data_IF_089874472574
#
_entry.id   IF_089874472574
#
_cell.length_a   1.000
_cell.length_b   1.000
_cell.length_c   1.000
_cell.angle_alpha   90.00
_cell.angle_beta   90.00
_cell.angle_gamma   90.00
#
_symmetry.space_group_name_H-M   'P 1'
#
loop_
_entity.id
_entity.type
_entity.pdbx_description
1 polymer ?
2 polymer ?
3 non-polymer ?
4 non-polymer ?
5 non-polymer ?
6 water ?
#
loop_
_entity_poly.entity_id
_entity_poly.type
_entity_poly.pdbx_seq_one_letter_code
_entity_poly.pdbx_strand_id
2 'polyribonucleotide' 'GGCUUAUCAAGAGAGGUGGAGGGACUGGCCCGAUGAAACCCGGCAACCACUAGUCUAGCGUCAGCUUCGGCUGACGCUAGGCUAGUGGUGCCAAUUCCUGCAGCGGAAACGUUGAAAGAUGAGCCA' ?
#
# COMPACT_ATOMS: atom_id res chain seq x y z
N UNK A 2 -12.92 -5.16 -34.48
CA UNK A 2 -11.68 -5.83 -34.97
C UNK A 2 -10.76 -6.25 -33.84
N UNK A 3 -10.80 -7.53 -33.47
CA UNK A 3 -9.94 -8.00 -32.40
C UNK A 3 -8.47 -7.95 -32.83
N UNK A 4 -8.22 -7.74 -34.12
CA UNK A 4 -6.85 -7.66 -34.62
C UNK A 4 -6.23 -6.37 -34.13
N UNK A 5 -6.94 -5.26 -34.32
CA UNK A 5 -6.45 -3.95 -33.89
C UNK A 5 -5.97 -4.02 -32.45
N UNK A 6 -6.61 -4.86 -31.66
CA UNK A 6 -6.28 -5.04 -30.25
C UNK A 6 -5.07 -5.96 -30.06
N UNK A 7 -5.14 -7.13 -30.68
CA UNK A 7 -4.08 -8.12 -30.59
C UNK A 7 -2.79 -7.60 -31.22
N UNK A 8 -2.86 -6.44 -31.85
CA UNK A 8 -1.70 -5.83 -32.51
C UNK A 8 -1.23 -4.57 -31.79
N UNK A 9 -2.10 -3.97 -31.00
CA UNK A 9 -1.77 -2.75 -30.29
C UNK A 9 -0.53 -2.93 -29.42
N UNK A 10 0.28 -1.89 -29.33
CA UNK A 10 1.49 -1.93 -28.53
C UNK A 10 1.17 -1.96 -27.04
N UNK A 11 0.54 -0.89 -26.55
CA UNK A 11 0.20 -0.78 -25.14
C UNK A 11 -1.31 -0.69 -25.05
N UNK A 12 -1.90 -1.24 -23.99
CA UNK A 12 -3.36 -1.21 -23.78
C UNK A 12 -3.73 -1.41 -22.32
N UNK A 13 -4.93 -0.97 -21.96
CA UNK A 13 -5.43 -1.13 -20.59
C UNK A 13 -6.62 -2.11 -20.66
N UNK A 14 -6.79 -2.96 -19.66
CA UNK A 14 -7.87 -3.92 -19.70
C UNK A 14 -8.95 -3.78 -18.63
N UNK A 15 -10.21 -3.87 -19.03
CA UNK A 15 -11.31 -3.74 -18.09
C UNK A 15 -11.89 -2.34 -18.00
N UNK A 16 -13.17 -2.24 -17.67
CA UNK A 16 -13.86 -0.95 -17.56
C UNK A 16 -13.24 0.05 -16.57
N UNK A 17 -13.19 -0.29 -15.29
CA UNK A 17 -12.62 0.62 -14.32
C UNK A 17 -11.32 1.22 -14.83
N UNK A 18 -10.27 0.41 -14.89
CA UNK A 18 -9.00 0.91 -15.37
C UNK A 18 -9.02 1.61 -16.72
N UNK A 19 -10.06 1.43 -17.52
CA UNK A 19 -10.11 2.11 -18.82
C UNK A 19 -10.64 3.52 -18.61
N UNK A 20 -11.75 3.62 -17.87
CA UNK A 20 -12.34 4.90 -17.57
C UNK A 20 -11.24 5.75 -16.94
N UNK A 21 -10.37 5.11 -16.17
CA UNK A 21 -9.29 5.83 -15.51
C UNK A 21 -8.28 6.29 -16.55
N UNK A 22 -8.11 5.54 -17.63
CA UNK A 22 -7.16 5.91 -18.66
C UNK A 22 -7.76 7.00 -19.53
N UNK A 23 -9.07 6.97 -19.71
CA UNK A 23 -9.72 7.99 -20.50
C UNK A 23 -9.58 9.30 -19.77
N UNK A 24 -9.70 9.25 -18.44
CA UNK A 24 -9.59 10.45 -17.63
C UNK A 24 -8.20 11.09 -17.57
N UNK A 25 -7.35 10.76 -18.53
CA UNK A 25 -6.03 11.37 -18.60
C UNK A 25 -5.54 11.35 -20.04
N UNK A 26 -6.50 11.47 -20.97
CA UNK A 26 -6.23 11.50 -22.41
C UNK A 26 -5.16 10.61 -23.02
N UNK A 27 -4.61 9.70 -22.24
CA UNK A 27 -3.60 8.79 -22.72
C UNK A 27 -4.12 7.82 -23.79
N UNK A 28 -5.44 7.66 -23.83
CA UNK A 28 -6.09 6.76 -24.77
C UNK A 28 -6.18 7.31 -26.19
N UNK A 29 -5.90 6.42 -27.14
CA UNK A 29 -5.95 6.74 -28.57
C UNK A 29 -7.27 6.22 -29.14
N UNK A 30 -7.67 5.04 -28.69
CA UNK A 30 -8.91 4.40 -29.17
C UNK A 30 -9.48 3.53 -28.07
N UNK A 31 -10.78 3.24 -28.15
CA UNK A 31 -11.43 2.40 -27.16
C UNK A 31 -12.31 1.33 -27.78
N UNK A 32 -12.07 0.09 -27.38
CA UNK A 32 -12.82 -1.06 -27.87
C UNK A 32 -13.71 -1.64 -26.79
N UNK A 33 -15.01 -1.76 -27.10
CA UNK A 33 -15.97 -2.28 -26.13
C UNK A 33 -16.80 -3.41 -26.72
N UNK A 34 -17.05 -4.43 -25.92
CA UNK A 34 -17.80 -5.59 -26.35
C UNK A 34 -19.30 -5.47 -26.08
N UNK A 35 -20.07 -5.61 -27.15
CA UNK A 35 -21.53 -5.55 -27.11
C UNK A 35 -22.13 -6.43 -26.03
N UNK A 36 -21.92 -7.73 -26.15
CA UNK A 36 -22.46 -8.70 -25.19
C UNK A 36 -22.27 -8.39 -23.72
N UNK A 37 -21.36 -7.48 -23.38
CA UNK A 37 -21.11 -7.15 -21.98
C UNK A 37 -22.25 -6.31 -21.39
N UNK A 38 -22.43 -6.40 -20.07
CA UNK A 38 -23.47 -5.63 -19.37
C UNK A 38 -23.41 -4.17 -19.81
N UNK A 39 -24.50 -3.68 -20.41
CA UNK A 39 -24.55 -2.29 -20.87
C UNK A 39 -24.25 -1.24 -19.81
N UNK A 40 -24.76 -1.45 -18.60
CA UNK A 40 -24.54 -0.49 -17.53
C UNK A 40 -23.04 -0.23 -17.37
N UNK A 41 -22.26 -1.24 -17.75
CA UNK A 41 -20.79 -1.21 -17.65
C UNK A 41 -20.16 -0.61 -18.90
N UNK A 42 -20.73 -0.93 -20.06
CA UNK A 42 -20.23 -0.44 -21.33
C UNK A 42 -20.55 1.04 -21.58
N UNK A 43 -21.83 1.38 -21.60
CA UNK A 43 -22.24 2.76 -21.85
C UNK A 43 -21.41 3.70 -20.99
N UNK A 44 -20.93 3.19 -19.88
CA UNK A 44 -20.10 3.98 -18.97
C UNK A 44 -18.88 4.53 -19.73
N UNK A 45 -18.30 3.68 -20.56
CA UNK A 45 -17.14 4.07 -21.34
C UNK A 45 -17.49 4.75 -22.67
N UNK A 46 -18.58 4.35 -23.33
CA UNK A 46 -18.93 5.00 -24.59
C UNK A 46 -19.22 6.47 -24.34
N UNK A 47 -19.74 6.78 -23.16
CA UNK A 47 -20.04 8.17 -22.84
C UNK A 47 -18.72 8.92 -22.68
N UNK A 48 -17.97 8.61 -21.63
CA UNK A 48 -16.68 9.27 -21.40
C UNK A 48 -15.88 9.32 -22.69
N UNK A 49 -16.00 8.28 -23.51
CA UNK A 49 -15.26 8.22 -24.77
C UNK A 49 -15.79 9.21 -25.79
N UNK A 50 -17.07 9.10 -26.13
CA UNK A 50 -17.68 10.00 -27.11
C UNK A 50 -17.50 11.44 -26.66
N UNK A 51 -17.99 11.76 -25.48
CA UNK A 51 -17.88 13.11 -24.94
C UNK A 51 -16.49 13.69 -25.15
N UNK A 52 -15.46 12.87 -25.00
CA UNK A 52 -14.09 13.36 -25.20
C UNK A 52 -13.72 13.45 -26.67
N UNK A 53 -14.50 12.80 -27.54
CA UNK A 53 -14.20 12.83 -28.96
C UNK A 53 -13.22 11.72 -29.35
N UNK A 54 -13.15 10.70 -28.51
CA UNK A 54 -12.27 9.57 -28.75
C UNK A 54 -13.06 8.51 -29.50
N UNK A 55 -12.43 7.96 -30.53
CA UNK A 55 -13.08 6.93 -31.33
C UNK A 55 -13.44 5.70 -30.50
N UNK A 56 -14.59 5.11 -30.81
CA UNK A 56 -15.07 3.93 -30.13
C UNK A 56 -15.42 2.84 -31.12
N UNK A 57 -14.88 1.65 -30.90
CA UNK A 57 -15.15 0.53 -31.78
C UNK A 57 -15.89 -0.46 -30.96
N UNK A 58 -16.62 -1.34 -31.64
CA UNK A 58 -17.37 -2.37 -30.95
C UNK A 58 -17.12 -3.75 -31.52
N UNK A 59 -17.04 -4.73 -30.61
CA UNK A 59 -16.81 -6.11 -30.98
C UNK A 59 -17.91 -6.95 -30.35
N UNK A 60 -18.33 -7.99 -31.06
CA UNK A 60 -19.40 -8.85 -30.59
C UNK A 60 -19.23 -9.48 -29.21
N UNK A 61 -18.11 -10.18 -28.97
CA UNK A 61 -17.92 -10.85 -27.67
C UNK A 61 -16.86 -10.37 -26.70
N UNK A 62 -17.21 -10.39 -25.41
CA UNK A 62 -16.31 -9.98 -24.35
C UNK A 62 -15.33 -11.12 -24.02
N UNK A 63 -15.72 -12.34 -24.35
CA UNK A 63 -14.85 -13.49 -24.09
C UNK A 63 -13.75 -13.59 -25.15
N UNK A 64 -13.99 -13.01 -26.32
CA UNK A 64 -13.00 -13.02 -27.40
C UNK A 64 -12.11 -11.79 -27.24
N UNK A 65 -12.67 -10.76 -26.63
CA UNK A 65 -11.93 -9.53 -26.41
C UNK A 65 -10.79 -9.81 -25.44
N UNK A 66 -11.13 -10.41 -24.31
CA UNK A 66 -10.11 -10.74 -23.37
C UNK A 66 -9.06 -11.59 -24.05
N UNK A 67 -9.49 -12.58 -24.83
CA UNK A 67 -8.55 -13.46 -25.51
C UNK A 67 -7.57 -12.61 -26.32
N UNK A 68 -8.09 -11.56 -26.94
CA UNK A 68 -7.25 -10.68 -27.75
C UNK A 68 -6.29 -9.83 -26.92
N UNK A 69 -6.47 -9.81 -25.62
CA UNK A 69 -5.60 -9.02 -24.74
C UNK A 69 -4.62 -9.89 -23.98
N UNK A 70 -4.76 -11.19 -24.12
CA UNK A 70 -3.88 -12.09 -23.41
C UNK A 70 -4.50 -12.53 -22.10
N UNK A 71 -5.61 -11.89 -21.73
CA UNK A 71 -6.31 -12.25 -20.51
C UNK A 71 -7.03 -13.56 -20.87
N UNK A 72 -7.31 -14.40 -19.87
CA UNK A 72 -7.97 -15.66 -20.11
C UNK A 72 -9.42 -15.66 -19.61
N UNK A 73 -9.98 -14.49 -19.31
CA UNK A 73 -11.35 -14.47 -18.79
C UNK A 73 -12.37 -13.55 -19.43
N UNK A 74 -11.96 -12.70 -20.36
CA UNK A 74 -12.97 -11.85 -20.95
C UNK A 74 -13.02 -10.45 -20.37
N UNK A 75 -13.13 -9.48 -21.27
CA UNK A 75 -13.13 -8.10 -20.88
C UNK A 75 -14.28 -7.32 -21.50
N UNK A 76 -14.92 -6.50 -20.68
CA UNK A 76 -16.03 -5.68 -21.13
C UNK A 76 -15.53 -4.58 -22.07
N UNK A 77 -14.36 -4.01 -21.76
CA UNK A 77 -13.82 -2.95 -22.60
C UNK A 77 -12.30 -2.83 -22.48
N UNK A 78 -11.66 -2.38 -23.55
CA UNK A 78 -10.21 -2.24 -23.58
C UNK A 78 -9.77 -0.91 -24.16
N UNK A 79 -8.89 -0.23 -23.45
CA UNK A 79 -8.37 1.04 -23.94
C UNK A 79 -7.03 0.81 -24.60
N UNK A 80 -6.78 1.51 -25.70
CA UNK A 80 -5.51 1.39 -26.39
C UNK A 80 -4.68 2.63 -26.11
N UNK A 81 -3.64 2.45 -25.29
CA UNK A 81 -2.72 3.52 -24.93
C UNK A 81 -1.67 3.65 -26.03
N UNK A 82 -1.70 4.77 -26.72
CA UNK A 82 -0.76 5.03 -27.82
C UNK A 82 -0.91 6.49 -28.26
N UNK B 2 16.33 -5.65 35.57
CA UNK B 2 14.86 -5.35 35.52
C UNK B 2 14.27 -5.92 34.24
N UNK B 3 14.85 -7.03 33.77
CA UNK B 3 14.40 -7.66 32.54
C UNK B 3 13.10 -8.45 32.67
N UNK B 4 12.97 -9.22 33.75
CA UNK B 4 11.76 -10.01 33.97
C UNK B 4 10.50 -9.13 33.88
N UNK B 5 10.68 -7.81 33.98
CA UNK B 5 9.59 -6.85 33.92
C UNK B 5 8.98 -6.78 32.53
N UNK B 6 9.77 -6.30 31.57
CA UNK B 6 9.29 -6.19 30.20
C UNK B 6 9.13 -7.57 29.56
N UNK B 7 9.80 -8.57 30.13
CA UNK B 7 9.73 -9.92 29.58
C UNK B 7 8.46 -10.69 30.00
N UNK B 8 7.45 -9.97 30.44
CA UNK B 8 6.18 -10.58 30.86
C UNK B 8 5.17 -9.49 31.19
N UNK B 9 5.09 -8.48 30.32
CA UNK B 9 4.17 -7.37 30.52
C UNK B 9 2.89 -7.56 29.70
N UNK B 10 2.15 -6.45 29.52
CA UNK B 10 0.91 -6.46 28.77
C UNK B 10 1.18 -6.14 27.29
N UNK B 11 1.21 -4.86 26.96
CA UNK B 11 1.48 -4.44 25.59
C UNK B 11 2.74 -3.57 25.53
N UNK B 12 3.83 -4.15 25.01
CA UNK B 12 5.12 -3.47 24.89
C UNK B 12 5.44 -3.13 23.44
N UNK B 13 6.15 -2.03 23.24
CA UNK B 13 6.54 -1.60 21.90
C UNK B 13 8.05 -1.77 21.71
N UNK B 14 8.46 -2.77 20.93
CA UNK B 14 9.87 -3.04 20.71
C UNK B 14 10.48 -2.19 19.61
N UNK B 15 11.21 -1.14 19.99
CA UNK B 15 11.84 -0.27 19.02
C UNK B 15 11.85 1.22 19.36
N UNK B 16 12.98 1.89 19.14
CA UNK B 16 13.10 3.32 19.44
C UNK B 16 12.24 4.27 18.61
N UNK B 17 12.00 3.97 17.34
CA UNK B 17 11.16 4.84 16.52
C UNK B 17 9.73 4.66 17.02
N UNK B 18 9.22 3.43 16.95
CA UNK B 18 7.88 3.14 17.42
C UNK B 18 7.73 3.72 18.83
N UNK B 19 8.76 3.54 19.65
CA UNK B 19 8.76 4.02 21.02
C UNK B 19 8.67 5.55 21.12
N UNK B 20 9.67 6.23 20.58
CA UNK B 20 9.70 7.69 20.63
C UNK B 20 8.42 8.26 20.01
N UNK B 21 7.70 7.42 19.27
CA UNK B 21 6.45 7.83 18.65
C UNK B 21 5.35 7.70 19.69
N UNK B 22 5.39 6.61 20.45
CA UNK B 22 4.40 6.37 21.49
C UNK B 22 4.43 7.49 22.52
N UNK B 23 5.47 8.33 22.45
CA UNK B 23 5.61 9.46 23.35
C UNK B 23 4.83 10.66 22.79
N UNK B 24 4.74 10.71 21.47
CA UNK B 24 4.02 11.79 20.77
C UNK B 24 2.51 11.59 20.85
N UNK B 25 2.09 10.58 21.62
CA UNK B 25 0.70 10.27 21.82
C UNK B 25 0.41 10.32 23.33
N UNK B 26 1.48 10.41 24.12
CA UNK B 26 1.37 10.47 25.57
C UNK B 26 0.83 9.19 26.17
N UNK B 27 0.54 8.22 25.31
CA UNK B 27 0.00 6.93 25.72
C UNK B 27 1.09 5.93 26.11
N UNK B 28 2.01 6.38 26.95
CA UNK B 28 3.13 5.55 27.42
C UNK B 28 3.14 5.50 28.94
N UNK B 29 3.28 4.30 29.50
CA UNK B 29 3.33 4.16 30.95
C UNK B 29 4.78 4.28 31.43
N UNK B 30 5.56 3.21 31.21
CA UNK B 30 6.97 3.15 31.62
C UNK B 30 7.90 2.77 30.46
N UNK B 31 8.78 3.70 30.10
CA UNK B 31 9.76 3.52 29.03
C UNK B 31 11.00 2.78 29.53
N UNK B 32 11.70 2.10 28.63
CA UNK B 32 12.90 1.35 28.99
C UNK B 32 14.04 1.54 27.99
N UNK B 33 14.94 2.47 28.28
CA UNK B 33 16.08 2.68 27.39
C UNK B 33 17.17 1.65 27.69
N UNK B 34 18.19 1.60 26.85
CA UNK B 34 19.29 0.65 27.07
C UNK B 34 20.63 1.36 27.19
N UNK B 35 21.23 1.26 28.37
CA UNK B 35 22.53 1.87 28.63
C UNK B 35 23.58 1.02 27.94
N UNK B 36 23.38 0.77 26.65
CA UNK B 36 24.27 -0.06 25.87
C UNK B 36 24.26 0.40 24.42
N UNK B 37 23.18 1.07 24.02
CA UNK B 37 23.03 1.54 22.65
C UNK B 37 23.43 3.01 22.44
N UNK B 38 23.65 3.38 21.18
CA UNK B 38 24.03 4.74 20.82
C UNK B 38 23.18 5.75 21.56
N UNK B 39 23.79 6.51 22.49
CA UNK B 39 23.00 7.50 23.22
C UNK B 39 22.34 8.43 22.21
N UNK B 40 23.04 8.64 21.10
CA UNK B 40 22.55 9.49 20.02
C UNK B 40 21.16 9.04 19.60
N UNK B 41 20.97 7.73 19.59
CA UNK B 41 19.70 7.12 19.22
C UNK B 41 18.81 7.12 20.47
N UNK B 42 19.40 6.73 21.60
CA UNK B 42 18.66 6.66 22.86
C UNK B 42 18.68 8.00 23.60
N UNK B 43 18.10 9.02 22.96
CA UNK B 43 18.03 10.35 23.54
C UNK B 43 16.58 10.80 23.48
N UNK B 44 16.01 10.72 22.29
CA UNK B 44 14.64 11.11 22.08
C UNK B 44 13.69 10.18 22.84
N UNK B 45 14.27 9.26 23.60
CA UNK B 45 13.46 8.32 24.35
C UNK B 45 13.50 8.64 25.85
N UNK B 46 14.52 9.38 26.28
CA UNK B 46 14.65 9.74 27.68
C UNK B 46 14.11 11.16 27.90
N UNK B 47 14.44 12.04 26.97
CA UNK B 47 14.01 13.43 27.01
C UNK B 47 12.49 13.50 26.93
N UNK B 48 11.94 12.95 25.85
CA UNK B 48 10.50 12.93 25.63
C UNK B 48 9.83 11.91 26.55
N UNK B 49 10.44 11.66 27.70
CA UNK B 49 9.91 10.70 28.66
C UNK B 49 10.12 11.23 30.08
N UNK B 50 11.38 11.35 30.47
CA UNK B 50 11.72 11.85 31.79
C UNK B 50 11.21 13.28 31.95
N UNK B 51 11.44 14.09 30.93
CA UNK B 51 11.01 15.49 30.94
C UNK B 51 9.49 15.63 30.77
N UNK B 52 8.86 14.60 30.20
CA UNK B 52 7.41 14.61 29.97
C UNK B 52 6.64 13.74 30.97
N UNK B 53 7.11 13.70 32.21
CA UNK B 53 6.45 12.94 33.27
C UNK B 53 6.32 11.43 33.08
N UNK B 54 7.39 10.77 32.67
CA UNK B 54 7.37 9.33 32.44
C UNK B 54 8.45 8.60 33.24
N UNK B 55 8.24 7.30 33.45
CA UNK B 55 9.19 6.46 34.18
C UNK B 55 9.98 5.55 33.22
N UNK B 56 11.28 5.79 33.10
CA UNK B 56 12.12 5.00 32.21
C UNK B 56 13.29 4.32 32.93
N UNK B 57 13.30 2.99 32.93
CA UNK B 57 14.36 2.20 33.57
C UNK B 57 15.41 1.80 32.54
N UNK B 58 16.69 1.95 32.88
CA UNK B 58 17.79 1.59 31.97
C UNK B 58 18.22 0.13 32.08
N UNK B 59 18.53 -0.48 30.94
CA UNK B 59 18.94 -1.88 30.89
C UNK B 59 20.41 -2.00 30.51
N UNK B 60 20.99 -3.17 30.78
CA UNK B 60 22.41 -3.42 30.52
C UNK B 60 22.76 -3.61 29.04
N UNK B 61 22.33 -4.72 28.44
CA UNK B 61 22.62 -5.00 27.03
C UNK B 61 21.38 -4.91 26.14
N UNK B 62 21.49 -4.16 25.05
CA UNK B 62 20.38 -4.00 24.13
C UNK B 62 20.08 -5.34 23.46
N UNK B 63 21.03 -6.26 23.55
CA UNK B 63 20.85 -7.59 22.97
C UNK B 63 20.04 -8.43 23.95
N UNK B 64 20.36 -8.30 25.23
CA UNK B 64 19.64 -9.03 26.27
C UNK B 64 18.24 -8.42 26.46
N UNK B 65 18.09 -7.16 26.08
CA UNK B 65 16.81 -6.47 26.18
C UNK B 65 16.06 -6.85 24.91
N UNK B 66 16.59 -7.87 24.24
CA UNK B 66 15.98 -8.37 23.03
C UNK B 66 15.19 -9.60 23.42
N UNK B 67 15.89 -10.60 23.96
CA UNK B 67 15.22 -11.83 24.38
C UNK B 67 13.97 -11.45 25.17
N UNK B 68 14.10 -10.42 26.01
CA UNK B 68 12.97 -9.96 26.83
C UNK B 68 11.90 -9.25 25.99
N UNK B 69 11.72 -9.74 24.76
CA UNK B 69 10.72 -9.20 23.82
C UNK B 69 10.31 -10.24 22.79
N UNK B 70 11.17 -11.24 22.61
CA UNK B 70 10.91 -12.28 21.64
C UNK B 70 11.95 -12.15 20.53
N UNK B 71 12.02 -10.96 19.94
CA UNK B 71 12.97 -10.64 18.86
C UNK B 71 14.41 -11.02 19.21
N UNK B 72 15.03 -11.84 18.38
CA UNK B 72 16.41 -12.24 18.63
C UNK B 72 17.38 -11.17 18.12
N UNK B 73 16.98 -9.90 18.23
CA UNK B 73 17.86 -8.82 17.80
C UNK B 73 17.85 -7.63 18.76
N UNK B 74 18.75 -6.68 18.53
CA UNK B 74 18.86 -5.52 19.38
C UNK B 74 17.63 -4.65 19.50
N UNK B 75 17.55 -3.97 20.64
CA UNK B 75 16.45 -3.06 20.97
C UNK B 75 17.06 -1.92 21.80
N UNK B 76 17.16 -0.75 21.19
CA UNK B 76 17.76 0.42 21.86
C UNK B 76 16.87 1.00 22.94
N UNK B 77 15.56 0.75 22.82
CA UNK B 77 14.58 1.23 23.77
C UNK B 77 13.33 0.41 23.62
N UNK B 78 12.37 0.67 24.50
CA UNK B 78 11.09 -0.02 24.48
C UNK B 78 10.06 0.88 25.15
X LIG E 1 3.66 -26.87 13.69
X LIG E 1 3.03 -25.35 14.79
X LIG E 1 4.30 -28.38 12.58
X LIG E 1 4.74 -27.53 15.22
X LIG E 1 2.59 -26.20 12.16
X LIG E 1 2.12 -27.94 14.29
X LIG E 1 5.21 -25.81 13.08
X LIG F 1 -1.60 -27.08 -8.69
X LIG F 1 -2.33 -25.27 -8.36
X LIG F 1 -0.84 -28.89 -9.01
X LIG F 1 -0.08 -26.70 -7.45
X LIG F 1 -3.10 -27.48 -9.90
X LIG F 1 -2.64 -27.79 -7.15
X LIG F 1 -0.55 -26.39 -10.21
X LIG G 1 -21.30 -21.33 54.96
X LIG G 1 -20.80 -21.98 53.15
X LIG G 1 -21.79 -20.69 56.77
X LIG G 1 -23.19 -21.15 54.37
X LIG G 1 -19.42 -21.52 55.56
X LIG G 1 -21.66 -23.19 55.54
X LIG G 1 -20.95 -19.48 54.40
X LIG H 1 -9.82 -9.30 19.53
X LIG H 1 -7.87 -9.04 19.31
X LIG H 1 -11.77 -9.56 19.76
X LIG H 1 -9.85 -7.86 20.91
X LIG H 1 -9.79 -10.71 18.15
X LIG H 1 -10.16 -7.94 18.12
X LIG H 1 -9.48 -10.64 20.94
X LIG I 1 -15.30 -23.94 6.39
X LIG I 1 -16.74 -24.38 7.65
X LIG I 1 -13.87 -23.46 5.11
X LIG I 1 -16.65 -23.19 5.15
X LIG I 1 -13.99 -24.68 7.66
X LIG I 1 -15.10 -22.18 7.25
X LIG I 1 -15.49 -25.70 5.50
X LIG J 1 -9.32 -38.04 4.95
X LIG J 1 -7.75 -37.86 6.15
X LIG J 1 -10.90 -38.23 3.75
X LIG J 1 -8.29 -39.23 3.76
X LIG J 1 -10.38 -36.85 6.14
X LIG J 1 -9.94 -39.60 6.00
X LIG J 1 -8.71 -36.48 3.90
X LIG K 1 -5.16 -32.48 1.01
X LIG K 1 -4.59 -30.77 1.88
X LIG K 1 -5.71 -34.18 0.15
X LIG K 1 -3.36 -33.26 1.42
X LIG K 1 -6.93 -31.70 0.63
X LIG K 1 -5.82 -33.14 2.76
X LIG K 1 -4.49 -31.81 -0.73
X LIG L 1 -9.22 -5.41 11.93
X LIG L 1 -8.81 -6.54 13.49
X LIG L 1 -9.62 -4.27 10.35
X LIG L 1 -10.30 -6.86 11.15
X LIG L 1 -8.12 -3.94 12.70
X LIG L 1 -10.82 -4.71 12.85
X LIG L 1 -7.61 -6.11 10.99
X LIG M 1 -23.14 -21.01 49.14
X LIG M 1 -21.71 -20.86 50.50
X LIG M 1 -24.58 -21.17 47.80
X LIG M 1 -23.22 -22.97 49.46
X LIG M 1 -23.07 -19.06 48.85
X LIG M 1 -24.52 -20.74 50.56
X LIG M 1 -21.78 -21.29 47.75
X LIG N 1 -13.02 -14.87 25.38
X LIG N 1 -14.64 -14.79 26.49
X LIG N 1 -11.38 -14.97 24.27
X LIG N 1 -11.91 -14.43 26.96
X LIG N 1 -14.12 -15.32 23.80
X LIG N 1 -12.83 -16.79 25.80
X LIG N 1 -13.20 -12.95 24.97
X LIG O 1 -13.11 -15.55 37.98
X LIG O 1 -13.41 -16.70 39.56
X LIG O 1 -12.81 -14.40 36.39
X LIG O 1 -12.32 -17.09 37.01
X LIG O 1 -13.89 -14.01 38.94
X LIG O 1 -14.89 -16.04 37.28
X LIG O 1 -11.32 -15.07 38.68
X LIG P 1 -24.09 -20.27 62.86
X LIG P 1 -22.22 -20.52 63.47
X LIG P 1 -25.96 -20.02 62.27
X LIG P 1 -24.13 -22.13 62.19
X LIG P 1 -24.06 -18.41 63.55
X LIG P 1 -24.75 -20.90 64.63
X LIG P 1 -23.44 -19.64 61.11
X LIG Q 1 -7.69 -19.27 13.18
X LIG Q 1 -8.65 -20.07 12.41
X LIG Q 1 -10.12 -19.63 12.51
X LIG Q 1 -10.95 -20.14 11.77
X LIG Q 1 -10.49 -18.76 13.28
X LIG Q 1 -8.52 -21.55 12.81
X LIG Q 1 -7.12 -22.11 12.51
X LIG Q 1 -6.94 -23.87 12.95
X LIG Q 1 -8.15 -24.56 11.78
X LIG Q 1 -7.69 -24.06 14.58
X LIG Q 1 -6.77 -23.57 15.65
X LIG Q 1 -6.43 -22.23 15.47
X LIG Q 1 -7.32 -23.65 17.05
X LIG Q 1 -7.19 -24.94 17.58
X LIG Q 1 -6.55 -22.55 17.77
X LIG Q 1 -5.50 -23.17 18.50
X LIG Q 1 -6.00 -21.63 16.68
X LIG Q 1 -6.61 -20.27 16.70
X LIG Q 1 -5.94 -19.06 16.75
X LIG Q 1 -6.84 -18.04 16.75
X LIG Q 1 -8.08 -18.58 16.70
X LIG Q 1 -9.37 -18.02 16.67
X LIG Q 1 -9.57 -16.72 16.71
X LIG Q 1 -10.47 -18.85 16.61
X LIG Q 1 -10.34 -20.24 16.58
X LIG Q 1 -9.06 -20.77 16.61
X LIG Q 1 -7.95 -19.97 16.66
X LIG R 1 -14.17 -10.70 3.35
X LIG S 1 -14.21 -40.65 -4.09
X LIG T 1 -16.71 -40.51 -12.65
X LIG U 1 -11.89 -7.89 -3.13
X LIG V 1 -6.80 -43.76 -1.75
X LIG W 1 12.04 -19.28 5.66
X LIG X 1 1.53 -0.69 -12.97
X LIG Y 1 -23.86 -13.27 25.25
X LIG Z 1 -15.25 -50.40 -0.36
X LIG AA 1 0.20 -34.25 10.93
X LIG BA 1 -12.31 -3.34 -7.79
X LIG CA 1 -12.86 -36.53 11.65
X LIG DA 1 8.75 -29.07 8.81
X LIG EA 1 10.50 -20.87 -17.07
X LIG EA 1 11.57 -20.01 -18.51
X LIG EA 1 9.43 -21.72 -15.64
X LIG EA 1 8.90 -20.79 -18.22
X LIG EA 1 12.10 -20.94 -15.92
X LIG EA 1 10.95 -22.65 -17.80
X LIG EA 1 10.06 -19.08 -16.35
X LIG FA 1 25.96 -10.26 -8.16
X LIG FA 1 27.05 -9.18 -9.43
X LIG FA 1 24.89 -11.33 -6.86
X LIG FA 1 26.51 -9.06 -6.68
X LIG FA 1 25.42 -11.44 -9.68
X LIG FA 1 24.39 -9.11 -8.53
X LIG FA 1 27.52 -11.40 -7.73
X LIG GA 1 12.46 1.23 -19.35
X LIG GA 1 14.25 2.09 -19.26
X LIG GA 1 10.68 0.36 -19.47
X LIG GA 1 13.07 0.15 -20.91
X LIG GA 1 11.85 2.30 -17.81
X LIG GA 1 13.07 -0.19 -18.12
X LIG GA 1 11.84 2.66 -20.59
X LIG HA 1 16.17 -22.49 4.96
X LIG HA 1 14.69 -23.00 3.74
X LIG HA 1 17.65 -22.00 6.16
X LIG HA 1 15.02 -22.89 6.53
X LIG HA 1 17.30 -22.09 3.39
X LIG HA 1 16.82 -24.36 4.95
X LIG HA 1 15.52 -20.63 4.96
X LIG IA 1 27.33 -25.32 -10.02
X LIG IA 1 28.81 -25.73 -11.26
X LIG IA 1 25.85 -24.89 -8.78
X LIG IA 1 26.04 -26.16 -11.28
X LIG IA 1 28.62 -24.46 -8.77
X LIG IA 1 27.61 -27.04 -9.12
X LIG IA 1 27.05 -23.57 -10.94
X LIG JA 1 25.61 3.39 -55.59
X LIG JA 1 27.05 4.40 -54.68
X LIG JA 1 24.17 2.36 -56.50
X LIG JA 1 26.32 1.70 -54.84
X LIG JA 1 24.89 5.07 -56.35
X LIG JA 1 24.44 3.60 -54.00
X LIG JA 1 26.77 3.16 -57.18
X LIG KA 1 16.52 -8.86 -14.70
X LIG KA 1 17.71 -9.35 -14.01
X LIG KA 1 18.87 -8.34 -13.86
X LIG KA 1 19.40 -8.21 -12.76
X LIG KA 1 19.28 -7.63 -14.80
X LIG KA 1 18.23 -10.61 -14.68
X LIG KA 1 17.29 -11.81 -14.53
X LIG KA 1 17.97 -13.30 -15.35
X LIG KA 1 19.44 -13.55 -14.32
X LIG KA 1 18.63 -12.75 -16.95
X LIG KA 1 17.53 -12.51 -17.98
X LIG KA 1 16.60 -11.55 -17.57
X LIG KA 1 18.03 -12.00 -19.32
X LIG KA 1 18.47 -13.09 -20.11
X LIG KA 1 16.81 -11.29 -19.88
X LIG KA 1 16.21 -12.15 -20.83
X LIG KA 1 15.90 -11.02 -18.68
X LIG KA 1 15.70 -9.57 -18.38
X LIG KA 1 14.49 -8.95 -18.16
X LIG KA 1 14.69 -7.63 -17.92
X LIG KA 1 16.03 -7.38 -18.00
X LIG KA 1 16.80 -6.21 -17.84
X LIG KA 1 16.25 -5.05 -17.58
X LIG KA 1 18.18 -6.30 -17.98
X LIG KA 1 18.80 -7.52 -18.27
X LIG KA 1 18.03 -8.65 -18.42
X LIG KA 1 16.67 -8.60 -18.28
X LIG LA 1 22.56 -23.86 -5.00
X LIG MA 1 -0.58 -21.95 -8.85
X LIG NA 1 29.33 -32.09 -4.16
X LIG OA 1 29.52 -20.58 -15.61
X LIG PA 1 16.96 0.67 -2.66
X LIG QA 1 4.87 -24.74 -27.67
X LIG RA 1 44.99 -34.46 -4.10
X LIG SA 1 10.42 3.17 8.12
X LIG TA 1 18.18 -27.95 -15.71
#
# INVERSE_FOLDING_TARGET
GSYDKVSQAKSIIIGTKQTVKALKRGSVKEVVVAKDADPILTSSVVSLAEDQGISVSMVESMKKLGKACGIEVGAAAVAIIL
GSYDKVSQAKSIIIGTKQTVKALKRGSVKEVVVAKDADPILTSSVVSLAEDQGISVSMVESMKKLGKACGIEVGAAAVAIIL
NCO CO N1 N2 N3 N4 N5 N6
NCO CO N1 N2 N3 N4 N5 N6
NCO CO N1 N2 N3 N4 N5 N6
NCO CO N1 N2 N3 N4 N5 N6
NCO CO N1 N2 N3 N4 N5 N6
NCO CO N1 N2 N3 N4 N5 N6
NCO CO N1 N2 N3 N4 N5 N6
NCO CO N1 N2 N3 N4 N5 N6
NCO CO N1 N2 N3 N4 N5 N6
NCO CO N1 N2 N3 N4 N5 N6
NCO CO N1 N2 N3 N4 N5 N6
NCO CO N1 N2 N3 N4 N5 N6
SAM N CA C O OXT CB CG SD CE C5' C4' O4' C3' O3' C2' O2' C1' N9 C8 N7 C5 C6 N6 N1 C2 N3 C4
MG MG
MG MG
MG MG
MG MG
MG MG
MG MG
MG MG
MG MG
MG MG
MG MG
MG MG
MG MG
MG MG
NCO CO N1 N2 N3 N4 N5 N6
NCO CO N1 N2 N3 N4 N5 N6
NCO CO N1 N2 N3 N4 N5 N6
NCO CO N1 N2 N3 N4 N5 N6
NCO CO N1 N2 N3 N4 N5 N6
NCO CO N1 N2 N3 N4 N5 N6
SAM N CA C O OXT CB CG SD CE C5' C4' O4' C3' O3' C2' O2' C1' N9 C8 N7 C5 C6 N6 N1 C2 N3 C4
MG MG
MG MG
MG MG
MG MG
MG MG
MG MG
MG MG
MG MG
MG MG
#
